data_IF_847902399962
#
_entry.id   IF_847902399962
#
_cell.length_a   1.000
_cell.length_b   1.000
_cell.length_c   1.000
_cell.angle_alpha   90.00
_cell.angle_beta   90.00
_cell.angle_gamma   90.00
#
_symmetry.space_group_name_H-M   'P 1'
#
loop_
_entity.id
_entity.type
_entity.pdbx_description
1 polymer ?
#
# COMPACT_ATOMS: atom_id res chain seq x y z
N UNK A 1 20.81 3.50 -9.08
CA UNK A 1 20.11 3.36 -7.92
C UNK A 1 19.23 2.43 -7.86
N UNK A 2 18.91 2.53 -6.72
CA UNK A 2 17.90 1.77 -6.81
C UNK A 2 16.85 2.30 -6.11
N UNK A 3 15.99 1.36 -6.94
CA UNK A 3 14.71 1.61 -6.28
C UNK A 3 13.58 1.53 -4.86
N UNK A 4 13.65 2.60 -3.96
CA UNK A 4 13.47 2.37 -2.76
C UNK A 4 11.74 1.47 -2.90
N UNK A 5 11.34 0.82 -2.18
CA UNK A 5 10.00 0.70 -2.08
C UNK A 5 9.61 1.30 -0.63
N UNK A 6 7.92 1.40 -0.63
CA UNK A 6 7.21 1.45 0.45
C UNK A 6 6.30 0.53 0.55
N UNK A 7 5.95 0.06 1.56
CA UNK A 7 5.01 -0.91 1.92
C UNK A 7 3.73 0.09 3.00
N UNK A 8 2.87 0.05 1.94
CA UNK A 8 1.10 0.64 2.38
C UNK A 8 0.52 -0.16 3.36
N UNK A 9 0.60 0.00 4.44
CA UNK A 9 -0.16 -1.45 5.58
C UNK A 9 -1.48 -0.75 5.54
N UNK A 10 -2.48 -1.71 5.42
CA UNK A 10 -4.26 -1.14 5.91
C UNK A 10 -4.73 -1.18 6.95
N UNK A 11 -5.73 -0.85 7.41
CA UNK A 11 -6.08 -0.79 8.70
C UNK A 11 -7.27 -2.49 8.72
N UNK A 12 -7.57 -2.90 7.83
CA UNK A 12 -8.18 -4.38 7.46
C UNK A 12 -8.51 -5.00 6.17
N UNK A 13 -8.51 -6.46 6.11
CA UNK A 13 -8.32 -6.47 4.63
C UNK A 13 -9.48 -6.02 3.71
N UNK A 14 -10.30 -5.41 4.38
CA UNK A 14 -11.10 -4.67 3.37
C UNK A 14 -10.56 -3.48 2.74
N UNK A 15 -9.79 -2.90 3.40
CA UNK A 15 -9.06 -1.64 2.62
C UNK A 15 -8.08 -1.90 1.96
N UNK A 16 -7.49 -3.19 2.11
CA UNK A 16 -6.21 -4.06 1.60
C UNK A 16 -6.76 -4.22 0.33
N UNK A 17 -7.80 -5.13 0.13
CA UNK A 17 -8.65 -5.39 -0.88
C UNK A 17 -9.08 -3.89 -2.18
N UNK A 18 -9.65 -3.29 -1.59
CA UNK A 18 -9.94 -2.08 -1.91
C UNK A 18 -8.61 -1.09 -2.61
N UNK A 19 -8.15 -1.07 -2.11
CA UNK A 19 -6.60 -0.46 -2.33
C UNK A 19 -6.32 -1.11 -3.78
N UNK A 20 -6.32 -2.44 -3.52
CA UNK A 20 -5.54 -3.47 -4.83
C UNK A 20 -7.08 -2.54 -6.25
N UNK A 21 -8.09 -3.15 -5.78
CA UNK A 21 -8.65 -2.79 -6.64
C UNK A 21 -8.52 -1.28 -7.44
N UNK A 22 -8.85 -0.25 -6.84
CA UNK A 22 -8.67 0.91 -7.40
C UNK A 22 -7.80 1.11 -8.26
N UNK A 23 -6.18 0.56 -7.34
CA UNK A 23 -4.93 1.28 -8.37
C UNK A 23 -4.86 0.49 -9.44
N UNK A 24 -5.49 -0.98 -9.59
CA UNK A 24 -5.66 -1.71 -10.77
C UNK A 24 -5.94 -1.12 -11.98
N UNK A 25 -7.23 -0.69 -11.10
CA UNK A 25 -8.22 0.49 -11.99
C UNK A 25 -7.34 1.20 -12.90
N UNK A 26 -6.67 2.12 -11.94
CA UNK A 26 -6.24 2.96 -12.24
C UNK A 26 -5.01 3.14 -13.37
N UNK A 27 -4.57 1.67 -13.53
CA UNK A 27 -2.88 1.14 -13.74
C UNK A 27 -2.14 2.02 -12.82
N UNK A 28 -2.08 1.80 -11.65
CA UNK A 28 -1.27 2.17 -10.80
C UNK A 28 0.00 0.75 -10.41
N UNK A 29 1.09 1.23 -10.50
CA UNK A 29 1.97 -0.23 -10.48
C UNK A 29 2.51 -0.37 -8.91
N UNK A 30 1.90 -1.99 -8.33
CA UNK A 30 1.67 -1.84 -7.32
C UNK A 30 1.58 -3.25 -7.34
N UNK A 31 1.89 -3.88 -5.38
CA UNK A 31 2.07 -5.74 -5.51
C UNK A 31 1.38 -5.41 -4.60
N UNK A 32 0.25 -6.58 -4.32
CA UNK A 32 -0.29 -7.10 -3.18
C UNK A 32 0.52 -7.47 -2.35
N UNK A 33 0.80 -7.67 -1.12
CA UNK A 33 1.72 -8.69 -0.79
C UNK A 33 0.96 -9.04 0.93
N UNK A 34 1.46 -10.28 1.67
CA UNK A 34 1.16 -9.97 3.18
C UNK A 34 2.56 -9.24 3.71
N UNK A 35 1.78 -8.81 5.07
CA UNK A 35 2.35 -7.94 5.85
C UNK A 35 3.50 -8.43 6.47
N UNK A 36 5.02 -7.89 6.58
CA UNK A 36 5.72 -8.81 7.01
C UNK A 36 6.03 -8.81 8.51
N UNK A 37 6.35 -9.89 8.93
CA UNK A 37 6.45 -10.03 10.80
C UNK A 37 6.53 -9.45 11.26
N UNK A 38 7.47 -8.32 11.08
CA UNK A 38 8.39 -7.06 11.54
C UNK A 38 6.93 -6.49 11.70
N UNK A 39 5.89 -6.02 11.17
CA UNK A 39 4.28 -5.32 11.00
C UNK A 39 3.72 -6.15 11.48
N UNK A 40 3.78 -7.40 12.60
CA UNK A 40 3.20 -8.20 13.31
C UNK A 40 1.55 -7.77 13.30
N UNK A 41 1.06 -6.74 13.96
CA UNK A 41 0.27 -5.73 14.59
C UNK A 41 0.10 -5.13 14.16
N UNK A 42 0.35 -5.31 12.75
CA UNK A 42 -0.83 -4.51 11.88
C UNK A 42 -1.73 -5.28 11.02
N UNK A 43 -2.48 -4.87 10.25
CA UNK A 43 -3.30 -5.82 9.04
C UNK A 43 -2.58 -6.73 8.32
N UNK A 44 -2.71 -7.80 7.91
CA UNK A 44 -1.84 -8.92 7.24
C UNK A 44 -1.88 -8.74 5.71
N UNK A 45 -2.52 -7.57 5.39
CA UNK A 45 -2.72 -7.62 3.90
C UNK A 45 -1.85 -5.75 3.44
N UNK A 46 -0.45 -5.96 2.36
CA UNK A 46 -0.26 -4.84 2.32
C UNK A 46 0.17 -4.48 0.96
N UNK A 47 0.54 -3.09 0.41
CA UNK A 47 0.82 -2.85 -1.05
C UNK A 47 1.96 -2.51 -1.10
N UNK A 48 3.09 -3.12 -2.16
CA UNK A 48 4.38 -2.43 -2.01
C UNK A 48 4.12 -1.23 -3.33
N UNK A 49 4.92 -0.04 -3.36
CA UNK A 49 4.75 0.38 -4.26
C UNK A 49 6.66 1.60 -4.40
N UNK A 50 6.28 2.12 -5.41
CA UNK A 50 7.85 2.78 -5.79
C UNK A 50 7.79 3.76 -5.16
N UNK A 51 8.34 4.40 -4.52
CA UNK A 51 9.10 5.66 -3.63
C UNK A 51 8.57 6.61 -4.54
N UNK A 52 8.61 6.62 -5.81
CA UNK A 52 8.45 7.78 -6.58
C UNK A 52 7.29 8.13 -7.27
N UNK A 53 6.28 7.08 -6.63
CA UNK A 53 4.53 7.15 -7.01
C UNK A 53 3.92 7.25 -5.34
N UNK A 54 4.93 7.78 -4.62
CA UNK A 54 4.07 7.45 -3.17
C UNK A 54 2.94 8.62 -2.80
N UNK A 55 3.70 9.67 -3.49
CA UNK A 55 2.32 11.20 -3.58
C UNK A 55 1.12 10.51 -4.15
N UNK A 56 1.17 10.03 -5.05
CA UNK A 56 -0.02 9.79 -5.76
C UNK A 56 -0.80 8.38 -5.68
N UNK A 57 0.01 7.66 -5.06
CA UNK A 57 -0.87 6.48 -4.38
C UNK A 57 -1.41 6.94 -3.23
N UNK A 58 -0.63 7.72 -2.14
CA UNK A 58 -1.21 8.86 -1.20
C UNK A 58 -3.06 9.33 -1.24
N UNK A 59 -2.92 9.80 -2.53
CA UNK A 59 -3.92 11.08 -3.12
C UNK A 59 -5.05 10.39 -3.23
N UNK A 60 -5.05 8.94 -3.95
CA UNK A 60 -5.60 7.89 -4.37
C UNK A 60 -6.65 7.10 -3.61
N UNK A 61 -5.70 7.23 -2.48
CA UNK A 61 -6.65 6.06 -1.42
C UNK A 61 -7.46 7.44 -0.67
N UNK A 62 -6.68 8.50 -0.27
CA UNK A 62 -7.60 9.85 0.70
C UNK A 62 -8.90 9.73 -0.58
N UNK A 63 -8.55 9.52 -1.96
CA UNK A 63 -9.88 10.33 -2.61
C UNK A 63 -11.21 9.40 -2.46
N UNK A 64 -10.64 7.66 -2.14
CA UNK A 64 -11.51 6.68 -2.23
C UNK A 64 -11.58 6.08 -0.83
N UNK A 65 -11.61 7.01 0.24
CA UNK A 65 -11.57 7.11 1.59
C UNK A 65 -11.00 5.59 1.81
N UNK A 66 -9.41 4.93 1.83
CA UNK A 66 -9.15 4.02 2.04
C UNK A 66 -8.02 4.75 3.01
N UNK A 67 -8.66 3.71 4.47
CA UNK A 67 -7.88 3.66 5.56
C UNK A 67 -6.84 3.22 5.72
N UNK A 68 -5.26 3.74 6.03
CA UNK A 68 -4.11 2.69 5.68
C UNK A 68 -2.96 3.33 7.53
N UNK A 69 -2.73 2.06 8.20
CA UNK A 69 -2.05 2.10 9.11
C UNK A 69 -0.86 2.73 9.56
N UNK A 70 -0.16 3.15 7.65
CA UNK A 70 1.29 3.30 7.85
C UNK A 70 1.59 3.01 6.62
N UNK A 71 3.01 3.50 6.57
CA UNK A 71 4.38 3.62 5.55
C UNK A 71 5.09 3.23 6.05
N UNK A 72 5.48 1.84 5.65
CA UNK A 72 7.16 1.51 5.56
C UNK A 72 7.80 1.24 4.68
N UNK A 73 9.32 1.90 4.64
CA UNK A 73 10.06 1.22 3.93
C UNK A 73 10.58 -0.10 3.99
N UNK A 74 10.02 -0.46 2.66
CA UNK A 74 10.69 -2.17 2.22
C UNK A 74 11.88 -2.28 1.31
N UNK A 75 12.40 -3.35 1.26
CA UNK A 75 13.63 -3.69 1.09
C UNK A 75 13.67 -4.58 0.35
#
# INVERSE_FOLDING_TARGET
MENKKLLVVFTSYYFGDKADKVLTELDVPHQLMATPPELYDMCGLSIAIDSSIVDQVKTILKEHKISTSGLFWYE
#
